data_IF_941645086127
#
_entry.id   IF_941645086127
#
_cell.length_a   1.000
_cell.length_b   1.000
_cell.length_c   1.000
_cell.angle_alpha   90.00
_cell.angle_beta   90.00
_cell.angle_gamma   90.00
#
_symmetry.space_group_name_H-M   'P 1'
#
loop_
_entity.id
_entity.type
_entity.pdbx_description
1 polymer ?
#
# COMPACT_ATOMS: atom_id res chain seq x y z
N UNK A 1 -16.51 13.22 25.50
CA UNK A 1 -18.26 13.03 26.09
C UNK A 1 -19.35 13.23 24.86
N UNK A 2 -19.19 13.47 24.02
CA UNK A 2 -19.68 13.05 22.61
C UNK A 2 -20.12 11.84 22.06
N UNK A 3 -18.46 11.50 21.74
CA UNK A 3 -18.39 9.90 21.42
C UNK A 3 -19.48 8.40 22.19
N UNK A 4 -18.90 8.79 23.56
CA UNK A 4 -19.71 7.58 24.15
C UNK A 4 -21.21 7.51 24.63
N UNK A 5 -22.06 8.68 24.22
CA UNK A 5 -23.21 8.83 24.17
C UNK A 5 -23.74 8.24 22.52
N UNK A 6 -23.18 8.44 21.49
CA UNK A 6 -23.12 8.08 20.56
C UNK A 6 -22.72 6.24 19.94
N UNK A 7 -21.66 5.81 21.10
CA UNK A 7 -21.54 4.64 21.36
C UNK A 7 -22.71 3.38 22.21
N UNK A 8 -23.06 4.34 22.91
CA UNK A 8 -24.06 3.51 23.62
C UNK A 8 -25.74 3.79 22.79
N UNK A 9 -25.88 4.68 22.39
CA UNK A 9 -27.31 4.93 21.38
C UNK A 9 -26.83 3.65 20.56
N UNK A 10 -25.68 3.37 19.51
CA UNK A 10 -25.93 2.35 18.38
C UNK A 10 -25.88 1.47 18.96
N UNK A 11 -25.28 0.45 20.21
CA UNK A 11 -25.45 -0.48 20.67
C UNK A 11 -27.03 -0.62 21.52
N UNK A 12 -27.57 -0.05 21.49
CA UNK A 12 -29.21 -0.15 21.46
C UNK A 12 -29.97 -0.50 20.26
N UNK A 13 -29.53 -0.37 19.30
CA UNK A 13 -30.26 -0.54 17.97
C UNK A 13 -30.21 -1.82 17.60
N UNK A 14 -31.33 -2.21 17.18
CA UNK A 14 -31.34 -3.73 16.89
C UNK A 14 -31.42 -3.64 15.07
N UNK A 15 -30.37 -3.27 14.62
CA UNK A 15 -29.94 -3.08 13.20
C UNK A 15 -28.66 -3.63 12.57
N UNK A 16 -28.74 -4.01 11.51
CA UNK A 16 -26.91 -4.52 10.74
C UNK A 16 -26.58 -3.19 10.45
N UNK A 17 -25.24 -2.94 11.42
CA UNK A 17 -24.24 -1.97 10.98
C UNK A 17 -22.89 -1.93 10.07
N UNK A 18 -22.71 -1.61 9.38
CA UNK A 18 -21.52 -1.54 8.60
C UNK A 18 -20.93 -0.13 9.08
N UNK A 19 -19.55 -0.15 9.69
CA UNK A 19 -19.06 0.69 10.12
C UNK A 19 -17.71 0.56 9.13
N UNK A 20 -17.13 1.92 8.70
CA UNK A 20 -16.05 2.19 8.46
C UNK A 20 -15.38 3.20 9.29
N UNK A 21 -14.49 3.01 10.11
CA UNK A 21 -13.49 4.32 10.91
C UNK A 21 -11.72 4.17 11.09
N UNK A 22 -11.46 5.04 11.51
CA UNK A 22 -9.58 4.86 11.64
C UNK A 22 -9.72 4.72 13.02
N UNK A 23 -10.88 5.09 14.06
CA UNK A 23 -10.97 5.04 15.13
C UNK A 23 -10.78 3.53 15.91
N UNK A 24 -9.48 3.34 16.34
CA UNK A 24 -9.49 1.79 17.08
C UNK A 24 -10.62 1.50 18.06
N UNK A 25 -10.28 2.65 19.22
CA UNK A 25 -11.49 2.61 20.47
C UNK A 25 -13.10 2.35 19.99
N UNK A 26 -13.19 3.25 19.18
CA UNK A 26 -14.48 2.99 18.68
C UNK A 26 -14.93 1.57 17.83
N UNK A 27 -13.69 1.00 17.17
CA UNK A 27 -14.15 -0.32 16.43
C UNK A 27 -14.04 -1.26 17.46
N UNK A 28 -13.25 -1.13 18.91
CA UNK A 28 -13.10 -2.02 19.38
C UNK A 28 -14.53 -2.41 20.51
N UNK A 29 -15.22 -1.66 20.58
CA UNK A 29 -16.60 -1.10 21.26
C UNK A 29 -17.90 -1.75 20.61
N UNK A 30 -17.74 -1.00 19.70
CA UNK A 30 -18.97 -1.45 18.45
C UNK A 30 -18.99 -2.81 17.61
N UNK A 31 -17.83 -2.85 17.11
CA UNK A 31 -17.46 -3.83 16.08
C UNK A 31 -17.45 -5.74 16.94
N UNK A 32 -18.27 -6.24 16.31
CA UNK A 32 -18.87 -7.76 16.71
C UNK A 32 -18.06 -8.42 16.10
N UNK A 33 -17.41 -8.06 14.20
CA UNK A 33 -16.86 -8.81 13.62
C UNK A 33 -16.39 -7.79 12.71
N UNK A 34 -15.38 -8.08 12.13
CA UNK A 34 -14.17 -7.36 11.31
C UNK A 34 -13.72 -7.91 10.08
N UNK A 35 -14.01 -7.21 9.00
CA UNK A 35 -13.73 -7.82 7.98
C UNK A 35 -12.45 -6.91 7.49
N UNK A 36 -11.15 -7.95 7.35
CA UNK A 36 -9.79 -7.46 6.73
C UNK A 36 -9.49 -7.50 5.38
N UNK A 37 -9.24 -6.56 5.04
CA UNK A 37 -8.53 -6.83 3.43
C UNK A 37 -6.73 -7.29 4.24
N UNK A 38 -6.52 -8.04 3.20
CA UNK A 38 -5.23 -8.43 3.18
C UNK A 38 -4.57 -7.80 2.10
N UNK A 39 -5.41 -7.51 0.89
CA UNK A 39 -4.79 -7.35 -0.52
C UNK A 39 -5.46 -8.16 -1.42
N UNK A 40 -5.05 -8.34 -2.45
CA UNK A 40 -5.63 -9.03 -3.63
C UNK A 40 -6.98 -9.28 -3.78
N UNK A 41 -8.24 -8.45 -3.86
CA UNK A 41 -9.48 -8.96 -3.40
C UNK A 41 -9.74 -10.06 -2.22
N UNK A 42 -8.52 -10.37 -1.32
CA UNK A 42 -8.89 -11.06 -0.35
C UNK A 42 -9.24 -10.32 0.47
N UNK A 43 -10.85 -10.70 1.00
CA UNK A 43 -11.04 -10.65 2.49
C UNK A 43 -11.34 -11.66 3.33
N UNK A 44 -10.70 -11.69 4.68
CA UNK A 44 -11.22 -12.13 6.08
C UNK A 44 -11.56 -11.88 7.14
N UNK A 45 -12.57 -12.74 7.63
CA UNK A 45 -13.52 -12.29 8.96
C UNK A 45 -12.94 -12.66 10.30
N UNK A 46 -13.11 -11.59 11.17
CA UNK A 46 -12.15 -11.73 12.50
C UNK A 46 -13.06 -11.13 13.44
N UNK A 47 -13.54 -12.31 14.28
CA UNK A 47 -14.34 -11.92 15.49
C UNK A 47 -13.98 -11.62 16.65
N UNK A 48 -12.76 -11.57 16.70
CA UNK A 48 -12.24 -10.96 17.49
C UNK A 48 -11.54 -9.28 17.47
N UNK A 49 -11.45 -8.47 18.87
CA UNK A 49 -11.03 -7.11 18.70
C UNK A 49 -9.96 -6.64 17.95
N UNK A 50 -10.40 -5.49 17.28
CA UNK A 50 -9.40 -4.85 16.65
C UNK A 50 -8.15 -4.69 17.03
N UNK A 51 -7.76 -4.51 18.67
CA UNK A 51 -6.68 -4.82 19.32
C UNK A 51 -6.03 -5.95 19.21
N UNK A 52 -6.34 -6.92 19.15
CA UNK A 52 -5.70 -8.54 18.88
C UNK A 52 -5.59 -8.87 17.37
N UNK A 53 -6.54 -8.01 16.72
CA UNK A 53 -6.00 -8.03 15.29
C UNK A 53 -5.03 -7.94 14.95
N UNK A 54 -4.19 -6.57 15.41
CA UNK A 54 -3.26 -5.75 15.16
C UNK A 54 -1.84 -6.60 15.83
N UNK A 55 -1.95 -7.41 16.66
CA UNK A 55 -1.19 -7.90 17.59
C UNK A 55 -0.82 -9.02 16.90
N UNK A 56 -1.68 -9.89 16.41
CA UNK A 56 -1.35 -10.97 15.34
C UNK A 56 -0.59 -10.54 13.88
N UNK A 57 -0.98 -9.59 13.57
CA UNK A 57 -0.72 -9.05 12.04
C UNK A 57 0.75 -8.50 12.67
N UNK A 58 1.21 -8.13 14.17
CA UNK A 58 2.74 -7.72 14.15
C UNK A 58 3.36 -8.90 14.08
N UNK A 59 2.74 -10.13 15.08
CA UNK A 59 3.86 -11.44 15.02
C UNK A 59 3.63 -11.83 14.09
N UNK A 60 3.33 -11.94 12.70
CA UNK A 60 2.72 -12.88 11.36
C UNK A 60 3.90 -12.00 10.66
N UNK A 61 4.19 -10.23 10.92
CA UNK A 61 5.13 -10.13 10.33
C UNK A 61 6.69 -9.79 10.87
N UNK A 62 6.86 -10.49 12.52
CA UNK A 62 7.37 -11.13 13.01
C UNK A 62 8.78 -12.05 12.22
N UNK A 63 7.64 -13.23 12.53
CA UNK A 63 7.40 -14.53 12.04
C UNK A 63 8.16 -14.81 10.22
N UNK A 64 7.34 -13.66 9.43
CA UNK A 64 7.37 -13.65 8.22
C UNK A 64 9.05 -13.31 7.60
N UNK A 65 9.42 -11.92 8.74
CA UNK A 65 10.79 -12.18 9.29
C UNK A 65 11.79 -13.34 9.47
N UNK A 66 11.38 -14.54 10.03
CA UNK A 66 12.34 -14.97 10.88
C UNK A 66 12.51 -16.02 9.35
N UNK A 67 11.11 -16.45 8.87
CA UNK A 67 11.82 -17.34 7.83
C UNK A 67 12.15 -17.31 6.52
N UNK A 68 12.62 -15.49 6.26
CA UNK A 68 13.28 -14.89 5.06
C UNK A 68 14.54 -14.75 5.61
N UNK A 69 15.18 -14.54 6.73
CA UNK A 69 16.69 -14.80 7.23
C UNK A 69 16.69 -16.29 7.51
N UNK A 70 16.02 -17.51 7.70
CA UNK A 70 16.85 -18.64 7.61
C UNK A 70 17.17 -19.24 6.29
N UNK A 71 16.14 -18.50 4.68
CA UNK A 71 16.31 -18.73 4.13
C UNK A 71 17.63 -17.94 2.87
N UNK A 72 17.76 -16.65 3.39
CA UNK A 72 18.79 -15.65 2.70
C UNK A 72 19.96 -16.51 3.75
N UNK A 73 20.02 -16.65 5.10
CA UNK A 73 20.96 -17.50 6.17
C UNK A 73 21.82 -18.28 5.16
N UNK A 74 21.20 -19.56 4.43
CA UNK A 74 21.43 -20.83 3.95
C UNK A 74 22.48 -20.43 2.38
N UNK A 75 21.44 -19.15 1.69
CA UNK A 75 22.00 -18.84 0.49
C UNK A 75 23.34 -17.94 0.80
N UNK A 76 23.46 -17.12 1.49
CA UNK A 76 24.28 -16.30 1.97
C UNK A 76 25.81 -17.26 2.26
N UNK A 77 25.92 -18.26 2.97
CA UNK A 77 27.37 -18.86 2.95
C UNK A 77 27.41 -19.76 1.33
N UNK A 78 26.78 -20.12 0.52
CA UNK A 78 27.41 -20.56 -0.30
C UNK A 78 27.75 -19.23 -1.79
N UNK A 79 27.27 -18.14 -1.44
CA UNK A 79 27.89 -16.93 -2.22
C UNK A 79 29.06 -16.34 -1.72
N UNK A 80 29.34 -16.25 -0.34
CA UNK A 80 30.49 -15.87 0.04
C UNK A 80 32.31 -16.28 -0.03
N UNK A 81 31.77 -17.29 -0.76
CA UNK A 81 33.52 -18.19 -1.44
C UNK A 81 33.37 -17.75 -2.65
N UNK A 82 32.29 -16.91 -3.15
CA UNK A 82 32.31 -16.59 -4.90
C UNK A 82 32.45 -14.98 -4.83
N UNK A 83 32.19 -14.29 -3.75
CA UNK A 83 32.65 -12.36 -3.48
C UNK A 83 33.34 -12.52 -3.44
N UNK A 84 35.10 -12.71 -2.94
CA UNK A 84 35.83 -12.37 -2.44
C UNK A 84 36.86 -12.30 -3.67
N UNK A 85 35.95 -12.65 -4.99
CA UNK A 85 37.36 -12.45 -6.37
C UNK A 85 36.45 -11.64 -7.08
N UNK A 86 35.48 -10.64 -6.70
CA UNK A 86 35.22 -8.90 -7.61
C UNK A 86 35.27 -8.38 -7.00
N UNK A 87 36.29 -7.60 -7.00
CA UNK A 87 36.85 -6.07 -5.99
C UNK A 87 35.61 -4.41 -6.65
N UNK A 88 35.92 -3.95 -5.27
CA UNK A 88 35.23 -2.44 -5.36
C UNK A 88 34.31 -2.03 -6.15
N UNK A 89 33.20 -1.78 -5.62
CA UNK A 89 32.07 -1.18 -5.75
C UNK A 89 32.73 0.63 -5.62
N UNK A 90 33.13 0.76 -6.96
CA UNK A 90 33.27 2.68 -7.15
C UNK A 90 31.88 2.54 -7.24
N UNK A 91 31.24 4.19 -7.14
CA UNK A 91 30.30 4.60 -6.82
C UNK A 91 29.66 4.46 -8.58
N UNK A 92 28.79 3.89 -8.62
CA UNK A 92 28.33 3.62 -10.05
C UNK A 92 27.54 4.80 -11.05
N UNK A 93 27.78 5.43 -11.48
CA UNK A 93 27.74 6.26 -12.22
C UNK A 93 26.39 6.44 -12.97
N UNK A 94 25.07 6.79 -13.07
CA UNK A 94 24.09 6.98 -13.74
C UNK A 94 23.88 6.36 -15.56
N UNK A 95 23.50 5.06 -15.33
CA UNK A 95 22.97 4.73 -16.90
C UNK A 95 22.49 5.77 -18.04
N UNK A 96 22.83 5.88 -18.93
CA UNK A 96 22.25 6.60 -19.99
C UNK A 96 20.39 6.27 -20.46
N UNK A 97 20.56 5.08 -20.20
CA UNK A 97 19.19 4.11 -19.54
C UNK A 97 18.33 4.84 -18.80
N UNK A 98 18.55 5.02 -17.40
CA UNK A 98 18.09 5.57 -16.33
C UNK A 98 17.85 6.89 -16.43
N UNK A 99 18.57 7.73 -17.12
CA UNK A 99 18.03 9.08 -17.14
C UNK A 99 17.33 9.05 -18.58
N UNK A 100 17.06 8.47 -19.34
CA UNK A 100 16.55 8.33 -20.40
C UNK A 100 14.93 8.07 -19.61
N UNK A 101 15.28 7.08 -18.99
CA UNK A 101 13.67 6.86 -18.06
C UNK A 101 13.08 7.74 -17.00
N UNK A 102 13.82 8.72 -16.65
CA UNK A 102 13.66 10.07 -15.76
C UNK A 102 12.76 10.95 -16.39
N UNK A 103 13.22 11.08 -18.14
CA UNK A 103 12.61 11.61 -18.88
C UNK A 103 11.11 11.11 -19.30
N UNK A 104 11.13 9.64 -19.55
CA UNK A 104 9.65 9.16 -19.67
C UNK A 104 8.65 9.69 -18.31
N UNK A 105 9.03 9.27 -17.06
CA UNK A 105 8.51 9.17 -16.04
C UNK A 105 8.12 11.07 -16.23
N UNK A 106 9.03 11.98 -16.02
CA UNK A 106 8.95 13.41 -16.29
C UNK A 106 7.15 13.46 -17.02
N UNK A 107 7.42 12.74 -17.84
CA UNK A 107 5.68 12.97 -19.29
C UNK A 107 4.81 11.99 -18.88
N UNK A 108 4.95 11.43 -18.39
CA UNK A 108 3.98 10.14 -18.25
C UNK A 108 3.35 10.46 -16.49
N UNK A 109 3.96 10.83 -15.86
CA UNK A 109 3.23 11.35 -14.09
C UNK A 109 1.97 12.33 -14.75
N UNK A 110 2.16 13.26 -15.27
CA UNK A 110 1.43 14.37 -15.44
C UNK A 110 0.18 13.42 -16.22
N UNK A 111 0.41 12.66 -17.36
CA UNK A 111 -0.43 12.60 -17.70
C UNK A 111 -1.71 11.19 -17.59
N UNK A 112 -0.42 10.57 -16.38
CA UNK A 112 -1.40 9.96 -15.58
C UNK A 112 -2.26 10.43 -14.24
N UNK A 113 -1.67 11.61 -14.00
CA UNK A 113 -2.90 12.95 -12.94
C UNK A 113 -3.96 13.06 -13.70
N UNK A 114 -3.66 13.35 -14.96
CA UNK A 114 -4.94 14.02 -15.58
C UNK A 114 -6.20 12.83 -16.15
N UNK A 115 -5.66 11.35 -16.13
CA UNK A 115 -6.34 10.28 -16.28
C UNK A 115 -7.11 10.28 -14.80
N UNK A 116 -6.45 10.10 -14.13
CA UNK A 116 -7.31 9.59 -12.50
C UNK A 116 -8.25 11.57 -12.26
N UNK A 117 -7.74 12.35 -12.73
CA UNK A 117 -8.88 13.57 -13.03
C UNK A 117 -9.85 13.27 -13.48
N UNK A 118 -9.54 13.02 -15.16
CA UNK A 118 -10.96 12.34 -16.06
C UNK A 118 -11.84 11.52 -15.35
N UNK A 119 -11.05 10.34 -14.64
CA UNK A 119 -11.81 9.13 -14.14
C UNK A 119 -12.61 9.40 -12.69
N UNK A 120 -12.08 10.85 -11.68
CA UNK A 120 -13.23 11.15 -10.51
C UNK A 120 -14.54 12.27 -11.30
N UNK A 121 -13.98 12.40 -12.09
CA UNK A 121 -15.41 13.37 -12.89
C UNK A 121 -16.08 12.45 -13.81
N UNK A 122 -15.95 11.38 -14.26
CA UNK A 122 -17.05 10.27 -14.25
C UNK A 122 -17.75 9.97 -13.55
N UNK A 123 -16.70 9.34 -12.56
CA UNK A 123 -17.63 8.92 -11.04
C UNK A 123 -18.61 9.72 -10.47
N UNK A 124 -18.19 11.11 -10.39
CA UNK A 124 -19.48 12.08 -10.43
C UNK A 124 -20.39 12.16 -11.00
N UNK A 125 -20.31 12.00 -12.40
CA UNK A 125 -21.18 11.90 -13.33
C UNK A 125 -21.69 10.86 -13.48
N UNK A 126 -21.54 9.80 -13.14
CA UNK A 126 -22.19 8.55 -13.24
C UNK A 126 -22.81 7.80 -12.03
N UNK A 127 -22.85 9.03 -10.87
CA UNK A 127 -22.98 8.69 -9.34
C UNK A 127 -24.38 7.60 -9.31
N UNK A 128 -25.30 7.68 -10.26
CA UNK A 128 -26.46 7.06 -10.16
C UNK A 128 -26.39 5.09 -10.40
N UNK A 129 -25.52 5.20 -11.03
CA UNK A 129 -25.41 3.88 -11.41
C UNK A 129 -24.11 2.38 -10.68
N UNK A 130 -24.41 1.76 -9.71
CA UNK A 130 -23.89 1.36 -8.95
C UNK A 130 -22.37 0.72 -9.76
N UNK A 131 -22.77 -0.18 -10.47
CA UNK A 131 -22.05 -0.80 -11.21
C UNK A 131 -20.86 -0.02 -11.93
N UNK A 132 -21.07 1.05 -12.45
CA UNK A 132 -20.33 1.83 -13.06
C UNK A 132 -19.47 2.59 -12.16
N UNK A 133 -19.82 2.63 -11.32
CA UNK A 133 -19.20 3.23 -10.26
C UNK A 133 -17.77 2.47 -9.32
N UNK A 134 -18.44 1.05 -9.40
CA UNK A 134 -17.18 0.28 -9.11
C UNK A 134 -15.90 -0.35 -9.93
N UNK A 135 -16.67 -0.27 -11.24
CA UNK A 135 -15.76 -0.34 -12.24
C UNK A 135 -14.60 0.84 -12.51
N UNK A 136 -15.08 2.06 -12.47
CA UNK A 136 -14.41 3.20 -12.26
C UNK A 136 -13.53 3.21 -11.33
N UNK A 137 -14.49 2.50 -10.03
CA UNK A 137 -13.01 3.06 -8.62
C UNK A 137 -11.95 1.54 -9.01
N UNK A 138 -12.03 0.78 -9.35
CA UNK A 138 -11.39 -0.40 -9.92
C UNK A 138 -10.11 0.43 -10.48
N UNK A 139 -10.64 1.31 -11.86
CA UNK A 139 -9.88 1.70 -12.61
C UNK A 139 -8.93 2.99 -11.86
N UNK A 140 -9.62 3.65 -10.87
CA UNK A 140 -9.21 4.76 -10.31
C UNK A 140 -7.85 3.79 -9.34
N UNK A 141 -8.43 3.34 -8.70
CA UNK A 141 -6.98 2.14 -7.69
C UNK A 141 -5.69 1.94 -9.08
N UNK A 142 -6.11 1.45 -10.17
CA UNK A 142 -5.43 1.25 -10.94
C UNK A 142 -4.05 1.89 -10.84
N UNK A 143 -4.60 3.41 -11.62
CA UNK A 143 -4.53 4.45 -11.89
C UNK A 143 -2.99 5.02 -10.79
N UNK A 144 -3.88 5.46 -9.49
CA UNK A 144 -2.74 5.95 -8.43
C UNK A 144 -2.06 4.90 -8.25
N UNK A 145 -2.69 3.65 -8.64
CA UNK A 145 -1.00 2.61 -7.80
C UNK A 145 0.04 2.85 -8.96
N UNK A 146 -0.09 2.97 -9.94
CA UNK A 146 0.59 2.80 -11.00
C UNK A 146 1.34 4.11 -11.20
N UNK A 147 0.77 5.84 -10.48
CA UNK A 147 1.31 7.18 -10.51
C UNK A 147 2.05 6.51 -8.97
N UNK A 148 2.16 6.04 -7.82
CA UNK A 148 2.85 5.39 -6.74
C UNK A 148 3.91 4.88 -7.35
N UNK A 149 4.38 3.94 -7.84
CA UNK A 149 5.14 3.51 -8.02
C UNK A 149 6.12 4.36 -9.45
N UNK A 150 5.50 4.89 -9.88
CA UNK A 150 5.61 5.68 -10.97
C UNK A 150 7.23 6.64 -10.09
N UNK A 151 6.21 7.53 -9.36
CA UNK A 151 6.55 8.34 -8.31
C UNK A 151 7.82 8.06 -7.58
N UNK A 152 7.92 6.74 -7.05
CA UNK A 152 8.72 6.17 -6.74
C UNK A 152 9.77 5.79 -7.02
N UNK A 153 9.93 5.41 -8.24
CA UNK A 153 10.73 4.99 -9.30
C UNK A 153 11.78 6.78 -9.46
N UNK A 154 11.01 7.20 -9.64
CA UNK A 154 11.20 8.82 -10.15
C UNK A 154 12.76 9.07 -9.26
N UNK A 155 11.71 9.12 -7.68
CA UNK A 155 12.20 9.72 -6.62
C UNK A 155 14.01 8.80 -6.32
N UNK A 156 14.39 7.31 -6.89
CA UNK A 156 15.40 6.81 -6.66
C UNK A 156 16.17 7.34 -7.55
N UNK A 157 15.57 7.68 -8.90
CA UNK A 157 16.11 8.21 -9.98
C UNK A 157 16.75 9.80 -9.41
N UNK A 158 16.10 10.35 -9.04
CA UNK A 158 16.18 11.36 -8.51
C UNK A 158 17.48 11.91 -7.47
N UNK A 159 17.76 11.05 -6.57
CA UNK A 159 18.84 10.75 -5.80
C UNK A 159 19.92 10.38 -6.27
N UNK A 160 20.02 9.27 -6.70
CA UNK A 160 20.83 8.87 -8.06
C UNK A 160 21.73 10.02 -8.85
N UNK A 161 20.67 10.99 -9.09
CA UNK A 161 21.40 12.05 -10.15
C UNK A 161 21.95 12.95 -9.08
N UNK A 162 21.72 13.75 -8.02
CA UNK A 162 21.84 14.32 -7.22
C UNK A 162 23.11 13.66 -6.72
N UNK A 163 23.71 12.14 -6.17
CA UNK A 163 24.94 11.64 -5.80
C UNK A 163 25.53 11.98 -6.81
N UNK A 164 25.28 11.61 -8.07
CA UNK A 164 26.55 12.08 -8.80
C UNK A 164 26.98 13.67 -9.09
N UNK A 165 25.77 14.12 -8.79
CA UNK A 165 26.57 15.97 -8.89
C UNK A 165 27.24 16.64 -7.84
N UNK A 166 27.43 15.52 -6.87
CA UNK A 166 28.18 16.02 -5.47
C UNK A 166 29.30 15.23 -5.58
#
# INVERSE_FOLDING_TARGET
>A
PTLTALEDFLTDLNICLLIVSHDRFFMDKLCTKLLVCEGNGVIKEWIHSYTELREMQKERAKEGKEVKEVKEAKEEREVKEEREAKGARTVKKMTYAERNELKKLDKEMPALEKKKEEIAAEMVAKSADHHAIMELSIQLEKVTSELEKSGDRWLVLMEKQEAEGA
#
